data_IF_572474507724
#
_entry.id   IF_572474507724
#
_cell.length_a   1.000
_cell.length_b   1.000
_cell.length_c   1.000
_cell.angle_alpha   90.00
_cell.angle_beta   90.00
_cell.angle_gamma   90.00
#
_symmetry.space_group_name_H-M   'P 1'
#
loop_
_entity.id
_entity.type
_entity.pdbx_description
1 polymer ?
#
# COMPACT_ATOMS: atom_id res chain seq x y z
N UNK A 1 -10.68 -0.43 -0.09
CA UNK A 1 -10.58 0.53 0.71
C UNK A 1 -10.71 1.92 -0.37
N UNK A 2 -11.63 2.65 0.58
CA UNK A 2 -11.33 4.07 -0.49
C UNK A 2 -10.21 5.11 0.28
N UNK A 3 -10.09 5.77 -0.32
CA UNK A 3 -8.82 6.89 -0.20
C UNK A 3 -8.67 8.32 -0.98
N UNK A 4 -8.25 9.12 -0.68
CA UNK A 4 -8.22 10.83 -1.20
C UNK A 4 -6.96 10.15 -2.68
N UNK A 5 -7.12 10.62 -3.54
CA UNK A 5 -5.74 10.41 -4.81
C UNK A 5 -4.98 11.40 -4.11
N UNK A 6 -3.66 10.32 -4.51
CA UNK A 6 -2.10 10.54 -4.26
C UNK A 6 -1.90 10.23 -2.79
N UNK A 7 -2.86 9.31 -2.02
CA UNK A 7 -2.52 8.81 -1.00
C UNK A 7 -1.27 8.02 -0.66
N UNK A 8 -1.08 7.74 -0.10
CA UNK A 8 0.48 6.81 0.52
C UNK A 8 0.11 5.75 1.23
N UNK A 9 0.60 4.66 1.03
CA UNK A 9 1.27 3.69 2.12
C UNK A 9 0.97 3.63 3.41
N UNK A 10 1.48 4.46 3.77
CA UNK A 10 1.16 5.11 5.79
C UNK A 10 -0.09 5.57 5.73
N UNK A 11 -0.75 6.27 4.67
CA UNK A 11 -2.31 7.22 4.95
C UNK A 11 -3.13 5.74 5.10
N UNK A 12 -2.92 4.81 4.29
CA UNK A 12 -3.72 3.38 4.08
C UNK A 12 -3.58 2.63 5.29
N UNK A 13 -2.29 2.55 5.53
CA UNK A 13 -1.91 1.49 6.99
C UNK A 13 -2.80 2.58 7.98
N UNK A 14 -2.81 4.00 8.19
CA UNK A 14 -3.71 4.42 9.32
C UNK A 14 -5.05 4.27 9.13
N UNK A 15 -5.45 4.29 7.87
CA UNK A 15 -6.67 4.24 7.47
C UNK A 15 -7.39 2.83 7.92
N UNK A 16 -6.63 1.33 8.08
CA UNK A 16 -7.06 0.16 8.53
C UNK A 16 -7.10 0.19 9.70
N UNK A 17 -5.74 0.71 10.63
CA UNK A 17 -5.59 0.60 11.61
C UNK A 17 -4.42 0.96 12.45
N UNK A 18 -4.21 2.09 13.54
CA UNK A 18 -3.22 2.62 13.63
C UNK A 18 -1.82 1.72 14.36
N UNK A 19 -2.30 0.29 14.55
CA UNK A 19 -0.97 -0.35 14.82
C UNK A 19 -0.53 -0.61 13.32
N UNK A 20 -0.79 -0.78 12.32
CA UNK A 20 -0.05 -0.96 11.26
C UNK A 20 0.35 0.02 10.55
N UNK A 21 0.17 1.16 11.18
CA UNK A 21 1.15 2.46 10.57
C UNK A 21 2.17 2.83 11.94
N UNK A 22 2.20 1.84 13.16
CA UNK A 22 3.01 2.27 14.23
C UNK A 22 3.64 0.65 13.54
N UNK A 23 3.57 -0.35 13.64
CA UNK A 23 4.53 -1.50 13.16
C UNK A 23 4.95 -1.60 12.10
N UNK A 24 4.64 -0.73 10.95
CA UNK A 24 4.80 -0.83 9.71
C UNK A 24 6.28 -0.69 9.50
N UNK A 25 6.48 -2.48 8.58
CA UNK A 25 7.87 -2.44 8.18
C UNK A 25 8.11 -2.21 6.96
N UNK A 26 7.38 -2.88 5.56
CA UNK A 26 7.24 -2.54 4.33
C UNK A 26 5.81 -2.84 3.92
N UNK A 27 5.31 -2.91 2.78
CA UNK A 27 4.42 -3.01 1.90
C UNK A 27 4.90 -3.94 0.67
N UNK A 28 4.16 -4.54 0.18
CA UNK A 28 4.22 -5.47 -1.32
C UNK A 28 2.73 -4.61 -1.95
N UNK A 29 3.27 -4.23 -3.19
CA UNK A 29 2.49 -3.72 -4.06
C UNK A 29 2.14 -4.45 -5.22
N UNK A 30 1.01 -4.66 -5.31
CA UNK A 30 0.47 -5.78 -6.82
C UNK A 30 -0.06 -5.06 -7.62
N UNK A 31 0.51 -4.87 -8.77
CA UNK A 31 -0.10 -3.58 -9.89
C UNK A 31 -0.70 -4.57 -11.13
N UNK A 32 -1.77 -4.66 -11.53
CA UNK A 32 -1.82 -4.63 -13.03
C UNK A 32 -1.58 -3.60 -14.06
N UNK A 33 -0.81 -3.73 -15.00
CA UNK A 33 -0.61 -3.40 -16.36
C UNK A 33 -1.41 -3.33 -17.04
N UNK A 34 -1.68 -2.03 -18.21
CA UNK A 34 -2.70 -2.47 -18.98
C UNK A 34 -2.69 -3.54 -20.37
N UNK A 35 -1.03 -3.90 -20.35
CA UNK A 35 -0.42 -5.34 -21.08
C UNK A 35 -1.04 -6.36 -20.14
N UNK A 36 -1.50 -6.28 -18.84
CA UNK A 36 -2.11 -7.44 -18.16
C UNK A 36 -0.89 -8.09 -17.24
N UNK A 37 0.52 -7.60 -17.64
CA UNK A 37 1.60 -7.98 -16.71
C UNK A 37 1.04 -7.60 -15.42
N UNK A 38 1.25 -8.34 -14.08
CA UNK A 38 1.51 -8.01 -12.90
C UNK A 38 2.89 -7.69 -12.23
N UNK A 39 3.03 -6.43 -11.77
CA UNK A 39 4.52 -6.03 -11.29
C UNK A 39 3.63 -6.10 -9.69
N UNK A 40 5.18 -6.52 -9.06
CA UNK A 40 5.28 -6.63 -7.46
C UNK A 40 6.13 -5.75 -7.18
N UNK A 41 5.74 -3.97 -6.41
CA UNK A 41 7.04 -3.17 -5.94
C UNK A 41 6.69 -3.59 -4.14
N UNK A 42 8.02 -3.49 -3.99
CA UNK A 42 8.27 -3.18 -2.31
C UNK A 42 8.58 -1.82 -2.20
N UNK A 43 7.22 -1.54 -1.45
CA UNK A 43 7.12 0.05 -1.26
C UNK A 43 7.45 0.07 0.64
N UNK A 44 8.14 1.88 0.98
CA UNK A 44 7.82 2.11 2.00
C UNK A 44 6.49 3.13 2.30
N UNK A 45 6.42 3.79 3.59
CA UNK A 45 5.13 4.41 4.27
C UNK A 45 4.58 5.67 3.31
N UNK A 46 5.92 6.09 2.52
CA UNK A 46 5.74 7.47 1.61
C UNK A 46 4.98 6.76 -0.21
N UNK A 47 5.22 6.15 -0.20
CA UNK A 47 4.82 5.46 -1.46
C UNK A 47 3.21 5.61 -2.01
N UNK A 48 3.16 6.30 -3.11
CA UNK A 48 1.97 6.93 -3.71
C UNK A 48 0.98 5.83 -4.31
N UNK A 49 -0.20 5.05 -3.65
CA UNK A 49 -0.73 4.35 -3.96
C UNK A 49 -1.56 4.70 -5.04
N UNK A 50 -1.95 3.73 -6.38
CA UNK A 50 -2.97 3.83 -7.42
C UNK A 50 -4.07 3.08 -7.36
N UNK A 51 -5.31 3.50 -8.20
CA UNK A 51 -6.36 2.99 -8.73
C UNK A 51 -6.42 1.92 -8.72
N UNK A 52 -6.83 0.44 -7.99
CA UNK A 52 -6.44 -0.71 -8.05
C UNK A 52 -5.48 -1.29 -7.70
N UNK A 53 -4.32 -0.87 -6.92
CA UNK A 53 -3.46 -1.38 -6.09
C UNK A 53 -3.99 -2.33 -5.46
N UNK A 54 -3.13 -3.52 -4.83
CA UNK A 54 -3.54 -4.15 -3.93
C UNK A 54 -2.23 -4.07 -3.37
N UNK A 55 -2.46 -4.01 -1.71
CA UNK A 55 -1.69 -3.65 -0.68
C UNK A 55 -1.75 -4.58 0.06
N UNK A 56 -0.84 -5.20 0.20
CA UNK A 56 -0.01 -6.42 1.03
C UNK A 56 0.57 -5.47 2.16
N UNK A 57 0.22 -5.13 3.61
CA UNK A 57 1.16 -4.63 4.60
C UNK A 57 1.69 -6.00 5.62
N UNK A 58 3.16 -5.71 5.89
CA UNK A 58 4.10 -5.87 6.78
C UNK A 58 4.52 -5.40 8.03
N UNK A 59 3.70 -6.07 9.18
CA UNK A 59 3.67 -5.22 10.53
C UNK A 59 4.47 -5.71 11.45
N UNK A 60 5.09 -5.35 12.21
CA UNK A 60 6.09 -5.87 13.69
C UNK A 60 4.75 -5.71 14.32
N UNK A 61 3.97 -6.90 14.93
CA UNK A 61 3.33 -6.98 16.36
C UNK A 61 3.90 -6.89 16.99
#
# INVERSE_FOLDING_TARGET
LIVPKDSTVGQVAQKVHKDLYNGFKFAYIYRKRPEGQEIRIRAGLNFIVKEFDIIEIFSKL
#
